data_IF_398220894899
#
_entry.id   IF_398220894899
#
_cell.length_a   1.000
_cell.length_b   1.000
_cell.length_c   1.000
_cell.angle_alpha   90.00
_cell.angle_beta   90.00
_cell.angle_gamma   90.00
#
_symmetry.space_group_name_H-M   'P 1'
#
loop_
_entity.id
_entity.type
_entity.pdbx_description
1 polymer ?
#
# COMPACT_ATOMS: atom_id res chain seq x y z
N UNK A 1 7.92 30.79 23.75
CA UNK A 1 6.70 29.99 23.85
C UNK A 1 6.79 28.45 23.21
N UNK A 2 7.64 27.71 23.89
CA UNK A 2 8.07 25.68 22.98
C UNK A 2 6.34 25.92 23.06
N UNK A 3 6.23 25.56 21.74
CA UNK A 3 5.20 24.80 20.91
C UNK A 3 5.75 23.15 21.49
N UNK A 4 4.69 22.50 22.12
CA UNK A 4 4.83 21.25 22.60
C UNK A 4 4.50 20.17 21.32
N UNK A 5 6.27 19.55 21.18
CA UNK A 5 6.29 17.99 20.38
C UNK A 5 4.67 17.27 20.89
N UNK A 6 3.93 17.19 20.35
CA UNK A 6 2.78 16.03 20.29
C UNK A 6 2.79 15.01 20.57
N UNK A 7 2.42 14.33 21.29
CA UNK A 7 2.80 12.70 21.25
C UNK A 7 2.59 11.64 20.39
N UNK A 8 2.52 12.39 19.41
CA UNK A 8 1.93 11.60 17.99
C UNK A 8 3.23 11.24 17.37
N UNK A 9 4.15 11.98 17.80
CA UNK A 9 5.57 11.65 16.97
C UNK A 9 6.27 10.51 17.69
N UNK A 10 6.57 10.34 19.08
CA UNK A 10 7.27 8.92 19.97
C UNK A 10 6.29 7.71 19.61
N UNK A 11 5.27 7.71 19.33
CA UNK A 11 4.86 5.83 19.22
C UNK A 11 5.29 5.32 17.79
N UNK A 12 5.77 6.33 16.62
CA UNK A 12 6.64 5.83 15.25
C UNK A 12 8.21 5.64 15.77
N UNK A 13 8.32 6.21 16.46
CA UNK A 13 9.90 6.08 16.95
C UNK A 13 10.14 4.81 17.55
N UNK A 14 9.41 4.75 19.00
CA UNK A 14 9.23 3.53 19.76
C UNK A 14 8.53 2.44 19.06
N UNK A 15 7.96 2.59 17.86
CA UNK A 15 7.70 1.13 17.43
C UNK A 15 9.26 0.77 15.82
N UNK A 16 9.59 1.66 15.81
CA UNK A 16 10.74 1.48 14.99
C UNK A 16 12.02 1.35 15.70
N UNK A 17 12.49 1.65 16.78
CA UNK A 17 12.93 1.51 17.49
C UNK A 17 13.73 0.28 18.38
N UNK A 18 11.83 -0.49 18.72
CA UNK A 18 11.18 -1.74 19.09
C UNK A 18 11.97 -2.54 18.41
N UNK A 19 11.68 -2.55 17.19
CA UNK A 19 11.85 -3.61 15.77
C UNK A 19 13.46 -3.29 15.28
N UNK A 20 13.93 -2.50 15.27
CA UNK A 20 15.30 -2.20 14.38
C UNK A 20 16.57 -2.62 14.42
N UNK A 21 16.61 -3.69 15.60
CA UNK A 21 17.63 -4.57 15.83
C UNK A 21 16.91 -5.75 14.46
N UNK A 22 15.59 -6.29 14.87
CA UNK A 22 15.43 -7.15 13.98
C UNK A 22 15.14 -6.70 12.73
N UNK A 23 14.80 -5.83 12.41
CA UNK A 23 14.79 -5.29 10.68
C UNK A 23 16.10 -5.23 9.87
N UNK A 24 17.57 -4.93 11.50
CA UNK A 24 18.74 -5.23 10.53
C UNK A 24 18.58 -6.59 10.28
N UNK A 25 18.98 -7.45 11.63
CA UNK A 25 19.42 -8.92 11.13
C UNK A 25 18.75 -9.54 9.81
N UNK A 26 17.66 -9.63 10.19
CA UNK A 26 16.47 -9.86 8.94
C UNK A 26 16.99 -9.31 7.50
N UNK A 27 17.58 -8.01 7.46
CA UNK A 27 18.26 -7.67 6.01
C UNK A 27 19.22 -7.73 5.92
N UNK A 28 20.31 -8.39 6.53
CA UNK A 28 21.63 -8.60 6.55
C UNK A 28 21.69 -10.00 6.40
N UNK A 29 20.90 -10.78 7.03
CA UNK A 29 20.80 -12.62 6.50
C UNK A 29 20.58 -12.48 5.14
N UNK A 30 19.58 -11.48 4.36
CA UNK A 30 19.81 -11.40 2.84
C UNK A 30 20.94 -10.70 1.82
N UNK A 31 21.42 -9.71 2.65
CA UNK A 31 22.39 -8.84 1.75
C UNK A 31 23.31 -8.42 1.95
N UNK A 32 24.07 -9.32 3.54
CA UNK A 32 25.42 -8.52 4.03
C UNK A 32 26.42 -8.66 3.19
N UNK A 33 26.59 -9.55 2.03
CA UNK A 33 27.78 -9.95 1.76
C UNK A 33 27.19 -8.92 0.08
N UNK A 34 26.53 -7.87 -0.03
CA UNK A 34 25.97 -7.16 -0.98
C UNK A 34 27.14 -5.99 -0.72
N UNK A 35 27.75 -5.45 -1.66
CA UNK A 35 28.97 -4.52 -1.74
C UNK A 35 28.13 -3.02 -1.42
N UNK A 36 26.93 -3.19 -1.81
CA UNK A 36 25.87 -1.44 -0.97
C UNK A 36 25.05 -2.02 0.22
N UNK A 37 25.22 -2.99 0.94
CA UNK A 37 24.88 -3.33 1.91
C UNK A 37 24.20 -2.12 3.03
N UNK A 38 25.23 -1.89 3.53
CA UNK A 38 25.09 -0.81 4.65
C UNK A 38 24.07 0.68 3.94
N UNK A 39 24.72 1.10 2.22
CA UNK A 39 24.25 1.89 1.95
C UNK A 39 22.29 2.03 1.58
N UNK A 40 22.11 0.32 1.24
CA UNK A 40 20.96 0.20 1.22
C UNK A 40 19.93 0.02 2.37
N UNK A 41 20.47 -0.53 3.51
CA UNK A 41 19.99 -0.12 4.87
C UNK A 41 19.85 1.03 5.02
N UNK A 42 21.05 2.04 4.63
CA UNK A 42 20.65 3.40 5.22
C UNK A 42 19.01 4.39 4.24
N UNK A 43 19.11 3.82 3.39
CA UNK A 43 18.25 4.05 2.26
C UNK A 43 17.27 3.97 2.62
N UNK A 44 16.41 2.51 3.29
CA UNK A 44 15.41 1.65 3.53
C UNK A 44 15.24 2.17 4.73
N UNK A 45 15.66 2.91 6.13
CA UNK A 45 15.23 3.54 7.11
C UNK A 45 14.88 4.58 6.80
N UNK A 46 16.12 5.72 5.91
CA UNK A 46 15.56 6.83 5.09
C UNK A 46 14.00 6.96 4.76
N UNK A 47 13.18 5.79 3.91
CA UNK A 47 12.19 5.67 3.23
C UNK A 47 11.10 5.32 3.99
N UNK A 48 11.42 4.46 5.35
CA UNK A 48 10.59 4.26 5.97
C UNK A 48 10.20 5.80 7.18
N UNK A 49 11.23 6.28 7.39
CA UNK A 49 11.26 7.43 8.07
C UNK A 49 10.13 8.32 7.21
N UNK A 50 10.76 8.41 5.94
CA UNK A 50 9.84 9.45 5.21
C UNK A 50 8.32 9.12 4.95
N UNK A 51 7.79 7.69 4.79
CA UNK A 51 6.68 7.62 4.85
C UNK A 51 5.69 7.82 6.00
N UNK A 52 6.14 7.31 7.12
CA UNK A 52 5.66 7.51 8.41
C UNK A 52 5.43 9.38 8.97
N UNK A 53 6.24 9.67 8.40
CA UNK A 53 6.16 11.79 8.51
C UNK A 53 5.14 11.80 7.25
N UNK A 54 4.91 11.54 6.36
CA UNK A 54 3.85 11.99 5.06
C UNK A 54 2.55 11.33 5.41
N UNK A 55 2.72 10.30 6.38
CA UNK A 55 1.48 9.67 6.78
C UNK A 55 0.69 9.95 6.93
N UNK A 56 -0.98 10.34 6.48
CA UNK A 56 -2.04 10.87 6.35
C UNK A 56 -2.90 11.04 7.81
N UNK A 57 -3.11 11.78 8.74
CA UNK A 57 -3.64 12.05 10.23
C UNK A 57 -4.34 10.60 10.17
N UNK A 58 -5.34 10.62 9.77
CA UNK A 58 -6.68 9.55 9.36
C UNK A 58 -6.19 8.59 9.49
N UNK A 59 -5.41 8.04 8.73
CA UNK A 59 -4.43 6.57 8.92
C UNK A 59 -3.21 6.09 10.15
N UNK A 60 -2.89 7.67 10.63
CA UNK A 60 -2.40 7.58 12.12
C UNK A 60 -3.16 6.90 12.98
N UNK A 61 -4.64 7.62 13.21
CA UNK A 61 -5.43 7.17 13.78
C UNK A 61 -5.93 5.96 14.02
N UNK A 62 -6.29 5.37 12.72
CA UNK A 62 -6.31 3.68 12.36
C UNK A 62 -5.66 2.93 12.72
N UNK A 63 -4.36 3.18 12.37
CA UNK A 63 -2.99 2.74 13.06
C UNK A 63 -3.05 2.29 14.78
N UNK A 64 -3.62 3.47 15.31
CA UNK A 64 -3.59 3.24 16.91
C UNK A 64 -5.15 2.08 17.00
N UNK A 65 -6.12 2.49 16.64
CA UNK A 65 -7.40 1.97 16.32
C UNK A 65 -6.84 0.39 16.59
N UNK A 66 -6.14 0.00 15.43
CA UNK A 66 -5.83 -1.37 15.23
C UNK A 66 -4.98 -1.92 16.13
N UNK A 67 -4.11 -0.91 16.72
CA UNK A 67 -2.78 -1.60 17.82
C UNK A 67 -3.50 -1.64 19.01
N UNK A 68 -5.35 -1.10 19.58
CA UNK A 68 -5.57 -1.32 20.73
C UNK A 68 -6.09 -2.76 20.32
N UNK A 69 -6.51 -3.06 19.35
CA UNK A 69 -7.74 -4.19 19.03
C UNK A 69 -6.66 -5.23 18.89
N UNK A 70 -5.51 -5.38 18.79
CA UNK A 70 -4.60 -6.45 18.19
C UNK A 70 -4.92 -7.38 17.38
N UNK A 71 -5.77 -8.40 17.13
CA UNK A 71 -6.25 -9.29 16.64
C UNK A 71 -7.21 -8.90 15.80
N UNK A 72 -7.64 -7.48 15.31
CA UNK A 72 -8.80 -6.90 14.69
C UNK A 72 -9.32 -8.03 13.63
N UNK A 73 -8.41 -8.10 13.03
CA UNK A 73 -8.18 -9.26 11.60
C UNK A 73 -9.15 -10.73 12.09
N UNK A 74 -9.06 -10.95 12.99
CA UNK A 74 -10.00 -12.50 13.19
C UNK A 74 -11.44 -12.30 13.99
N UNK A 75 -11.58 -11.05 13.49
CA UNK A 75 -12.97 -10.74 14.06
C UNK A 75 -14.06 -11.37 13.19
N UNK A 76 -15.51 -11.69 14.05
CA UNK A 76 -16.62 -12.49 13.48
C UNK A 76 -17.41 -11.70 12.58
N UNK A 77 -17.48 -10.39 12.59
CA UNK A 77 -17.65 -8.79 12.31
C UNK A 77 -17.18 -8.56 10.90
N UNK A 78 -15.91 -9.33 10.75
CA UNK A 78 -15.09 -8.98 8.95
C UNK A 78 -16.21 -9.76 8.09
N UNK A 79 -16.74 -9.30 7.29
CA UNK A 79 -16.86 -10.16 6.20
C UNK A 79 -16.33 -9.42 4.48
N UNK A 80 -15.64 -10.38 3.84
CA UNK A 80 -14.59 -9.43 3.11
C UNK A 80 -15.51 -10.13 1.65
N UNK A 81 -15.31 -9.20 0.33
CA UNK A 81 -15.50 -9.14 -0.93
C UNK A 81 -14.63 -9.14 -1.78
N UNK A 82 -13.86 -9.66 -2.71
CA UNK A 82 -12.97 -9.59 -4.04
C UNK A 82 -13.71 -8.95 -5.43
N UNK A 83 -13.32 -7.81 -5.79
CA UNK A 83 -13.80 -7.65 -7.02
C UNK A 83 -12.79 -6.92 -8.13
N UNK A 84 -13.14 -6.84 -9.14
CA UNK A 84 -12.66 -6.50 -10.59
C UNK A 84 -13.54 -5.23 -10.20
N UNK A 85 -13.03 -3.85 -10.48
CA UNK A 85 -13.14 -2.52 -10.41
C UNK A 85 -14.39 -2.32 -11.60
N UNK A 86 -13.66 -2.20 -13.00
CA UNK A 86 -14.05 -2.70 -14.03
C UNK A 86 -15.43 -3.11 -14.00
N UNK A 87 -15.53 -4.82 -14.11
CA UNK A 87 -16.59 -6.10 -13.79
C UNK A 87 -17.51 -5.47 -12.79
N UNK A 88 -17.48 -4.95 -11.92
CA UNK A 88 -18.45 -4.54 -11.34
C UNK A 88 -19.25 -3.04 -11.44
N UNK A 89 -18.70 -2.00 -11.34
CA UNK A 89 -18.30 -0.39 -11.54
C UNK A 89 -18.37 0.04 -12.13
N UNK A 90 -17.23 -0.30 -13.11
CA UNK A 90 -16.54 0.85 -14.41
C UNK A 90 -15.26 1.05 -13.55
N UNK A 91 -15.81 2.34 -12.82
CA UNK A 91 -14.38 2.69 -12.35
C UNK A 91 -14.41 3.13 -10.88
N UNK A 92 -13.36 3.63 -10.04
CA UNK A 92 -13.01 4.17 -8.62
C UNK A 92 -13.97 5.06 -8.08
N UNK A 93 -14.28 5.91 -9.27
CA UNK A 93 -15.07 6.77 -9.00
C UNK A 93 -16.78 6.41 -8.46
N UNK A 94 -17.46 5.57 -9.57
CA UNK A 94 -18.39 5.05 -9.53
C UNK A 94 -18.28 4.29 -8.23
N UNK A 95 -17.16 3.62 -8.04
CA UNK A 95 -17.24 2.25 -6.73
C UNK A 95 -17.16 3.00 -5.50
N UNK A 96 -16.66 4.51 -5.18
CA UNK A 96 -16.92 5.79 -4.50
C UNK A 96 -18.69 5.70 -3.87
N UNK A 97 -19.32 5.78 -4.92
CA UNK A 97 -20.92 5.76 -4.98
C UNK A 97 -21.84 4.13 -4.81
N UNK A 98 -20.85 3.10 -4.43
CA UNK A 98 -21.08 1.85 -4.04
C UNK A 98 -21.02 1.37 -2.57
N UNK A 99 -20.60 2.13 -1.60
CA UNK A 99 -20.52 1.79 -0.43
C UNK A 99 -21.53 1.50 0.64
N UNK A 100 -22.21 2.76 0.38
CA UNK A 100 -24.20 2.19 1.01
C UNK A 100 -24.48 0.88 1.07
N UNK A 101 -24.29 -0.02 -1.34
CA UNK A 101 -24.63 -1.13 -1.05
C UNK A 101 -23.41 -1.88 -0.53
N UNK A 102 -22.62 -1.88 -0.26
CA UNK A 102 -21.48 -2.98 0.64
C UNK A 102 -22.11 -3.21 2.27
N UNK A 103 -22.50 -1.84 2.69
CA UNK A 103 -22.76 -1.71 4.17
C UNK A 103 -24.40 -2.77 4.22
N UNK A 104 -25.05 -2.11 3.13
CA UNK A 104 -26.57 -3.41 3.09
C UNK A 104 -26.39 -4.45 3.14
N UNK A 105 -25.42 -4.91 1.83
CA UNK A 105 -24.62 -5.91 1.76
C UNK A 105 -24.31 -7.21 3.35
N UNK A 106 -23.55 -5.91 4.11
CA UNK A 106 -23.22 -6.09 5.25
C UNK A 106 -21.33 -6.89 5.03
N UNK A 107 -20.87 -6.31 3.64
CA UNK A 107 -19.39 -6.39 3.77
C UNK A 107 -18.77 -5.00 3.86
N UNK A 108 -17.84 -5.06 4.79
CA UNK A 108 -16.98 -4.33 5.24
C UNK A 108 -15.31 -4.72 5.19
N UNK A 109 -14.99 -4.96 4.00
CA UNK A 109 -13.80 -5.71 3.88
C UNK A 109 -13.84 -5.79 2.02
N UNK A 110 -12.89 -4.57 1.45
CA UNK A 110 -13.13 -4.92 -0.15
C UNK A 110 -11.96 -4.90 -0.57
N UNK A 111 -11.30 -6.01 -1.12
CA UNK A 111 -10.28 -6.30 -1.97
C UNK A 111 -10.55 -5.73 -3.15
N UNK A 112 -9.59 -4.86 -3.81
CA UNK A 112 -9.74 -4.65 -4.89
C UNK A 112 -8.86 -5.55 -6.12
N UNK A 113 -8.51 -5.96 -6.58
CA UNK A 113 -8.03 -6.35 -7.97
C UNK A 113 -7.14 -5.63 -8.74
N UNK A 114 -5.90 -5.93 -9.25
CA UNK A 114 -5.36 -5.31 -9.57
C UNK A 114 -5.62 -4.03 -10.35
N UNK A 115 -5.43 -2.76 -10.02
CA UNK A 115 -5.51 -1.40 -9.92
C UNK A 115 -4.77 -0.50 -10.77
N UNK A 116 -3.05 -0.88 -10.32
CA UNK A 116 -1.64 0.25 -11.08
C UNK A 116 -1.64 -0.01 -12.55
N UNK A 117 -0.90 0.62 -12.88
CA UNK A 117 -0.66 0.83 -14.45
C UNK A 117 -0.05 -1.09 -14.80
N UNK A 118 -0.45 -1.37 -16.24
CA UNK A 118 -0.31 -2.55 -16.84
C UNK A 118 -0.51 -2.26 -18.13
N UNK A 119 -0.09 -3.48 -19.10
CA UNK A 119 -0.33 -3.49 -20.47
C UNK A 119 -1.70 -3.61 -20.53
N UNK A 120 -2.28 -2.58 -22.11
CA UNK A 120 -3.27 -2.75 -22.11
C UNK A 120 -3.62 -4.09 -22.42
N UNK A 121 -2.67 -5.15 -23.08
CA UNK A 121 -3.26 -5.95 -23.80
C UNK A 121 -3.28 -7.30 -23.02
N UNK A 122 -2.39 -7.76 -23.12
CA UNK A 122 -1.71 -9.34 -22.19
C UNK A 122 -0.97 -8.66 -20.79
N UNK A 123 -1.91 -8.41 -19.58
CA UNK A 123 -1.71 -8.33 -18.49
C UNK A 123 -2.01 -9.23 -17.17
N UNK A 124 -1.87 -10.45 -17.48
CA UNK A 124 -2.42 -11.64 -16.23
C UNK A 124 -3.58 -10.85 -15.49
N UNK A 125 -5.10 -10.24 -16.07
CA UNK A 125 -5.55 -9.84 -15.28
C UNK A 125 -5.05 -8.08 -14.34
N UNK A 126 -3.96 -7.53 -14.62
CA UNK A 126 -3.56 -6.52 -14.40
C UNK A 126 -2.04 -6.96 -13.33
N UNK A 127 -1.62 -8.17 -13.38
CA UNK A 127 -1.33 -8.70 -12.21
C UNK A 127 0.67 -8.06 -12.92
N UNK A 128 0.69 -8.21 -14.21
CA UNK A 128 1.85 -7.68 -14.74
C UNK A 128 1.98 -6.03 -14.99
N UNK A 129 2.61 -5.67 -14.14
CA UNK A 129 2.21 -4.32 -13.33
C UNK A 129 3.91 -4.01 -13.99
N UNK A 130 3.08 -2.43 -14.76
CA UNK A 130 4.16 -1.38 -15.70
C UNK A 130 4.32 -0.52 -15.14
N UNK A 131 3.51 0.24 -13.65
CA UNK A 131 3.80 1.48 -12.58
C UNK A 131 3.08 0.78 -11.19
N UNK A 132 4.23 0.99 -10.25
CA UNK A 132 3.36 0.58 -9.05
C UNK A 132 2.98 1.77 -8.45
N UNK A 133 3.13 3.07 -8.80
CA UNK A 133 2.71 4.26 -8.75
C UNK A 133 1.28 4.78 -9.03
N UNK A 134 1.14 4.33 -10.39
CA UNK A 134 0.47 4.77 -10.69
C UNK A 134 -1.11 4.30 -11.40
N UNK A 135 -2.21 4.83 -10.83
CA UNK A 135 -3.23 4.08 -11.25
C UNK A 135 -3.86 3.84 -12.32
N UNK A 136 -4.48 2.57 -13.29
CA UNK A 136 -4.43 2.28 -14.48
C UNK A 136 -5.58 3.12 -15.16
N UNK A 137 -5.28 4.04 -16.29
CA UNK A 137 -6.40 5.20 -16.09
C UNK A 137 -7.94 4.65 -16.84
N UNK A 138 -8.12 3.41 -17.24
CA UNK A 138 -9.28 2.60 -16.79
C UNK A 138 -10.05 2.73 -15.78
N UNK A 139 -9.57 3.15 -14.32
CA UNK A 139 -10.01 3.04 -13.44
C UNK A 139 -9.77 4.22 -13.01
N UNK A 140 -9.32 5.45 -13.00
CA UNK A 140 -9.08 6.86 -12.91
C UNK A 140 -7.75 7.37 -12.34
N UNK A 141 -7.74 8.35 -11.76
CA UNK A 141 -6.37 9.07 -10.97
C UNK A 141 -5.94 7.91 -9.91
N UNK A 142 -4.57 8.33 -9.26
CA UNK A 142 -4.05 8.33 -8.02
C UNK A 142 -5.07 9.16 -6.95
N UNK A 143 -5.37 9.99 -7.05
CA UNK A 143 -6.36 11.01 -6.22
C UNK A 143 -7.86 10.56 -6.24
N UNK A 144 -8.34 9.69 -7.09
CA UNK A 144 -9.90 9.06 -7.03
C UNK A 144 -9.27 7.65 -6.07
N UNK A 145 -7.97 7.05 -6.48
CA UNK A 145 -8.27 6.00 -5.02
C UNK A 145 -7.35 6.66 -3.90
N UNK A 146 -7.01 7.70 -3.79
CA UNK A 146 -7.30 8.41 -2.40
C UNK A 146 -8.21 8.54 -1.89
N UNK A 147 -9.34 8.93 -2.44
CA UNK A 147 -10.15 9.76 -2.00
C UNK A 147 -11.35 8.04 -1.54
N UNK A 148 -11.18 7.22 -2.52
CA UNK A 148 -11.99 6.31 -1.91
C UNK A 148 -11.23 5.40 -0.41
N UNK A 149 -10.25 5.38 -0.47
CA UNK A 149 -9.59 4.69 0.95
C UNK A 149 -9.80 6.29 2.13
N UNK A 150 -9.89 7.19 1.87
CA UNK A 150 -10.50 8.23 2.60
C UNK A 150 -12.48 7.83 3.27
N UNK A 151 -13.03 7.42 2.00
CA UNK A 151 -14.31 7.36 2.57
C UNK A 151 -14.31 5.93 2.60
N UNK A 152 -13.67 5.14 2.58
CA UNK A 152 -14.10 3.53 3.27
C UNK A 152 -13.54 3.30 4.66
N UNK A 153 -12.71 4.46 5.03
CA UNK A 153 -12.08 4.29 6.13
C UNK A 153 -13.19 4.61 7.23
N UNK A 154 -13.25 6.28 6.23
CA UNK A 154 -14.63 7.24 7.22
C UNK A 154 -16.18 5.74 7.52
N UNK A 155 -16.33 5.17 6.16
CA UNK A 155 -17.50 4.23 6.78
C UNK A 155 -17.48 2.87 7.45
N UNK A 156 -15.89 3.09 8.18
CA UNK A 156 -15.63 1.95 9.24
C UNK A 156 -14.95 0.82 8.38
N UNK A 157 -15.35 0.65 7.26
CA UNK A 157 -14.48 -0.11 6.39
C UNK A 157 -13.36 -0.84 5.88
N UNK A 158 -12.98 -1.80 5.51
CA UNK A 158 -11.54 -1.89 5.21
C UNK A 158 -11.46 -1.76 3.62
N UNK A 159 -9.85 -2.07 2.51
CA UNK A 159 -9.45 -2.07 1.95
C UNK A 159 -8.27 -2.73 1.51
N UNK A 160 -8.00 -3.84 0.49
CA UNK A 160 -7.02 -4.56 0.61
C UNK A 160 -6.60 -4.17 -1.17
N UNK A 161 -5.14 -3.92 -2.15
CA UNK A 161 -5.16 -3.89 -2.76
C UNK A 161 -3.94 -4.80 -2.98
N UNK A 162 -3.22 -5.53 -3.96
CA UNK A 162 -2.53 -6.22 -4.42
C UNK A 162 -0.86 -5.18 -4.49
N UNK A 163 -0.16 -5.89 -3.90
CA UNK A 163 1.31 -5.91 -3.92
C UNK A 163 2.32 -6.78 -4.44
N UNK A 164 2.16 -6.61 -6.29
CA UNK A 164 3.19 -7.68 -6.84
C UNK A 164 4.64 -7.53 -7.04
N UNK A 165 4.88 -8.21 -6.08
CA UNK A 165 6.64 -7.90 -5.32
C UNK A 165 7.16 -9.08 -6.21
N UNK A 166 6.88 -10.22 -6.91
CA UNK A 166 7.53 -11.18 -7.31
C UNK A 166 7.98 -10.83 -8.57
N UNK A 167 7.51 -10.42 -8.97
CA UNK A 167 7.50 -9.66 -11.05
C UNK A 167 7.19 -8.15 -11.31
N UNK A 168 7.71 -7.79 -12.16
CA UNK A 168 6.79 -6.71 -13.05
C UNK A 168 6.96 -7.19 -14.43
N UNK A 169 6.04 -6.45 -15.02
CA UNK A 169 5.67 -6.29 -16.49
C UNK A 169 7.13 -6.27 -17.61
N UNK A 170 7.37 -6.61 -18.29
CA UNK A 170 8.37 -6.40 -19.05
C UNK A 170 8.51 -5.08 -20.22
N UNK A 171 7.23 -3.93 -19.60
CA UNK A 171 7.14 -2.80 -20.04
C UNK A 171 7.92 -2.12 -18.83
N UNK A 172 8.07 -2.33 -17.76
CA UNK A 172 7.97 -1.62 -16.62
C UNK A 172 9.47 -0.76 -16.65
N UNK A 173 9.43 0.25 -16.10
CA UNK A 173 10.21 1.35 -16.08
C UNK A 173 12.20 0.29 -16.52
N UNK A 174 12.01 -0.10 -14.96
CA UNK A 174 13.36 -1.49 -14.68
C UNK A 174 13.20 -1.92 -15.59
N UNK A 175 12.80 -3.20 -16.32
CA UNK A 175 13.03 -3.35 -17.26
C UNK A 175 13.11 -3.40 -18.67
N UNK A 176 12.45 -2.10 -18.93
CA UNK A 176 13.38 -1.65 -20.31
C UNK A 176 14.36 -1.23 -20.09
N UNK A 177 14.97 -0.43 -18.90
CA UNK A 177 16.13 0.11 -18.78
C UNK A 177 17.57 -0.92 -18.64
N UNK A 178 17.27 -2.30 -17.97
CA UNK A 178 17.72 -3.70 -17.99
C UNK A 178 18.16 -4.02 -19.41
N UNK A 179 16.92 -4.23 -20.26
CA UNK A 179 17.01 -5.16 -21.61
C UNK A 179 17.99 -3.50 -22.45
N UNK A 180 17.80 -2.39 -22.13
CA UNK A 180 18.88 -1.33 -23.02
C UNK A 180 20.11 -1.61 -22.29
N UNK A 181 20.83 -2.33 -21.39
CA UNK A 181 22.05 -2.39 -20.61
C UNK A 181 22.46 -1.50 -19.56
N UNK A 182 21.35 -0.73 -18.93
CA UNK A 182 21.94 0.24 -17.92
C UNK A 182 22.39 -0.80 -16.81
N UNK A 183 23.32 -1.06 -16.33
CA UNK A 183 24.11 -1.45 -15.47
C UNK A 183 23.46 -1.59 -14.07
N UNK A 184 22.48 -0.32 -13.72
CA UNK A 184 22.06 -0.14 -12.59
C UNK A 184 20.82 -0.84 -12.46
N UNK A 185 20.24 -1.48 -13.64
CA UNK A 185 18.97 -2.01 -13.40
C UNK A 185 18.58 -3.59 -14.16
#
# INVERSE_FOLDING_TARGET
>A
MQEGIGIAGDLFYARLMANATAIRILYRELYEEHPLCEQGFEQLIHVIAEAARNRPLFLKQKDDEKAQKDHWYLSNEIAGMSLYVDRFCGDIKQLSGKLDYFEKLGINFLHLMPIFQSPPDESDGGYAVSDFRTVDERFGALDDLKKLIQQINEAGMYVMLDMVLNHTSDQHEWALKAKKGDQKY
#
